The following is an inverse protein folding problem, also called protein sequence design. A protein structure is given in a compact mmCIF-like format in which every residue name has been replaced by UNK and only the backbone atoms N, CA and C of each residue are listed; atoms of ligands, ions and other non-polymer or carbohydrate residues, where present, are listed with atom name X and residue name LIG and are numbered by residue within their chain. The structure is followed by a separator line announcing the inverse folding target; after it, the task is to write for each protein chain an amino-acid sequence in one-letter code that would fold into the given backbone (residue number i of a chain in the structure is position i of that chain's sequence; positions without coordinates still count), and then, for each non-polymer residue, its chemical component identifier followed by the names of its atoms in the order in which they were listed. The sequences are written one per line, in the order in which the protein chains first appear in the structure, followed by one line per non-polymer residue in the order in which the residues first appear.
data_IF_698878996116
#
_entry.id   IF_698878996116
#
_cell.length_a   1.000
_cell.length_b   1.000
_cell.length_c   1.000
_cell.angle_alpha   90.00
_cell.angle_beta   90.00
_cell.angle_gamma   90.00
#
_symmetry.space_group_name_H-M   'P 1'
#
loop_
_entity.id
_entity.type
_entity.pdbx_description
1 polymer ?
#
# COMPACT_ATOMS: atom_id res chain seq x y z
N UNK A 1 5.23 27.14 -31.13
CA UNK A 1 5.03 27.68 -30.03
C UNK A 1 3.84 27.94 -29.31
N UNK A 2 3.56 27.23 -28.57
CA UNK A 2 1.89 27.35 -27.47
C UNK A 2 2.01 25.98 -26.51
N UNK A 3 2.30 26.92 -25.25
CA UNK A 3 2.20 27.02 -23.93
C UNK A 3 2.27 25.70 -23.30
N UNK A 4 3.19 25.12 -22.36
CA UNK A 4 3.29 24.40 -21.09
C UNK A 4 1.93 24.37 -21.16
N UNK A 5 1.54 22.65 -20.74
CA UNK A 5 0.29 21.97 -20.21
C UNK A 5 1.41 22.01 -18.81
N UNK A 6 1.07 22.52 -17.97
CA UNK A 6 1.69 21.96 -16.87
C UNK A 6 2.03 21.01 -16.57
N UNK A 7 3.17 20.24 -15.87
CA UNK A 7 2.69 18.79 -15.61
C UNK A 7 2.43 18.61 -14.47
N UNK A 8 1.03 18.37 -14.47
CA UNK A 8 0.19 17.85 -12.81
C UNK A 8 0.44 16.33 -13.05
N UNK A 9 1.52 15.71 -13.48
CA UNK A 9 2.01 14.40 -12.58
C UNK A 9 2.36 14.78 -11.10
N UNK A 10 1.57 15.30 -10.66
CA UNK A 10 1.31 14.95 -8.56
C UNK A 10 1.79 13.28 -8.90
N UNK A 11 3.28 13.05 -8.67
CA UNK A 11 3.44 11.69 -8.51
C UNK A 11 2.64 11.22 -7.16
N UNK A 12 1.51 9.95 -7.42
CA UNK A 12 0.98 9.22 -6.52
C UNK A 12 1.99 8.29 -5.07
N UNK A 13 2.62 9.53 -4.32
CA UNK A 13 3.72 9.01 -3.12
C UNK A 13 3.15 8.04 -2.55
N UNK A 14 1.65 8.01 -2.59
CA UNK A 14 1.09 6.58 -1.57
C UNK A 14 1.07 5.33 -2.75
N UNK A 15 0.93 5.55 -3.94
CA UNK A 15 0.52 4.01 -4.20
C UNK A 15 2.26 3.72 -5.15
N UNK A 16 3.15 4.69 -5.05
CA UNK A 16 4.25 3.92 -5.25
C UNK A 16 4.99 3.02 -4.20
N UNK A 17 4.84 3.71 -2.57
CA UNK A 17 5.10 3.74 -1.66
C UNK A 17 4.39 1.83 -1.57
N UNK A 18 3.30 1.62 -1.68
CA UNK A 18 2.57 0.59 -1.74
C UNK A 18 3.25 -0.54 -2.60
N UNK A 19 3.59 0.15 -4.06
CA UNK A 19 4.32 -0.83 -4.86
C UNK A 19 5.66 -1.45 -4.34
N UNK A 20 6.17 -0.79 -4.11
CA UNK A 20 7.54 -0.67 -3.05
C UNK A 20 8.02 -1.64 -2.15
N UNK A 21 6.44 -1.39 -1.02
CA UNK A 21 6.68 -2.29 -0.27
C UNK A 21 6.42 -3.76 -0.52
N UNK A 22 5.48 -3.82 -1.55
CA UNK A 22 4.46 -5.27 -1.85
C UNK A 22 5.94 -6.06 -3.02
N UNK A 23 6.24 -5.29 -3.48
CA UNK A 23 7.61 -5.57 -4.27
C UNK A 23 8.81 -6.78 -3.77
N UNK A 24 9.17 -5.76 -2.63
CA UNK A 24 10.07 -6.41 -1.65
C UNK A 24 9.89 -7.99 -0.26
N UNK A 25 8.50 -8.29 -0.33
CA UNK A 25 8.04 -9.17 0.48
C UNK A 25 7.92 -10.66 -0.28
N UNK A 26 8.85 -11.79 0.19
CA UNK A 26 8.87 -13.29 -0.21
C UNK A 26 7.01 -13.45 -0.52
N UNK A 27 6.75 -14.26 -1.35
CA UNK A 27 5.28 -14.93 -1.37
C UNK A 27 5.37 -16.46 -0.86
N UNK A 28 6.20 -16.67 -0.51
CA UNK A 28 6.72 -17.82 0.23
C UNK A 28 6.10 -17.77 1.55
N UNK A 29 6.72 -16.71 2.22
CA UNK A 29 7.04 -16.38 3.57
C UNK A 29 5.58 -16.40 3.92
N UNK A 30 4.34 -16.13 2.63
CA UNK A 30 3.08 -15.96 2.74
C UNK A 30 2.39 -17.26 2.98
N UNK A 31 3.04 -18.30 2.50
CA UNK A 31 2.30 -19.34 2.17
C UNK A 31 1.47 -19.18 0.57
N UNK A 32 2.25 -18.23 -0.40
CA UNK A 32 2.06 -18.36 -1.91
C UNK A 32 2.67 -19.39 -2.63
N UNK A 33 1.70 -19.49 -3.57
CA UNK A 33 3.00 -20.38 -4.68
C UNK A 33 3.83 -19.65 -5.31
N UNK A 34 5.02 -19.64 -5.47
CA UNK A 34 6.49 -18.91 -6.24
C UNK A 34 6.77 -19.26 -6.85
N UNK A 35 5.66 -20.79 -7.84
CA UNK A 35 5.75 -21.19 -9.38
C UNK A 35 6.23 -19.62 -10.33
N UNK A 36 5.85 -19.95 -11.65
CA UNK A 36 6.09 -18.91 -12.25
C UNK A 36 5.27 -17.33 -12.47
N UNK A 37 5.97 -16.36 -11.94
CA UNK A 37 5.86 -14.59 -11.55
C UNK A 37 6.02 -14.17 -12.46
N UNK A 38 5.30 -12.89 -12.60
CA UNK A 38 5.66 -12.15 -13.38
C UNK A 38 6.31 -10.98 -12.36
N UNK A 39 5.79 -11.30 -11.07
CA UNK A 39 6.03 -9.76 -10.13
C UNK A 39 7.21 -10.73 -8.80
N UNK A 40 8.09 -10.52 -8.74
CA UNK A 40 9.30 -10.96 -7.43
C UNK A 40 8.22 -10.85 -6.27
N UNK A 41 7.74 -9.56 -5.58
CA UNK A 41 7.38 -10.17 -4.54
C UNK A 41 5.71 -10.79 -4.77
N UNK A 42 4.75 -9.91 -3.77
CA UNK A 42 3.50 -9.91 -3.54
C UNK A 42 2.75 -9.59 -4.69
N UNK A 43 1.68 -10.25 -5.49
CA UNK A 43 0.75 -10.09 -6.25
C UNK A 43 -0.17 -8.52 -5.72
N UNK A 44 -0.67 -7.84 -6.67
CA UNK A 44 -1.79 -7.21 -5.67
C UNK A 44 -3.38 -7.77 -5.35
N UNK A 45 -3.66 -8.93 -5.98
CA UNK A 45 -4.49 -9.59 -5.22
C UNK A 45 -4.18 -10.29 -3.95
N UNK A 46 -3.17 -10.36 -3.63
CA UNK A 46 -2.29 -11.27 -2.46
C UNK A 46 -2.15 -10.27 -1.74
N UNK A 47 -2.01 -8.76 -2.07
CA UNK A 47 -1.88 -7.74 -0.51
C UNK A 47 -3.71 -7.61 -0.28
N UNK A 48 -4.25 -7.49 -1.24
CA UNK A 48 -5.63 -6.96 -1.67
C UNK A 48 -6.32 -8.19 -0.64
N UNK A 49 -5.76 -9.74 -0.46
CA UNK A 49 -6.33 -11.16 0.10
C UNK A 49 -5.66 -10.17 2.09
N UNK A 50 -4.12 -10.21 1.76
CA UNK A 50 -4.23 -10.09 3.22
C UNK A 50 -4.43 -8.97 3.89
N UNK A 51 -5.08 -7.60 3.56
CA UNK A 51 -5.57 -6.23 4.16
C UNK A 51 -6.95 -6.83 4.06
N UNK A 52 -7.46 -7.94 3.42
CA UNK A 52 -9.48 -8.37 3.65
C UNK A 52 -9.90 -6.94 2.41
N UNK A 53 -9.79 -6.33 1.56
CA UNK A 53 -9.83 -4.77 0.91
C UNK A 53 -9.95 -5.88 -0.44
N UNK A 54 -10.70 -4.79 -1.47
CA UNK A 54 -11.20 -5.17 -2.97
C UNK A 54 -9.62 -5.42 -3.83
N UNK A 55 -9.42 -6.14 -4.34
CA UNK A 55 -8.03 -6.18 -5.35
C UNK A 55 -8.12 -4.98 -6.38
N UNK A 56 -9.33 -4.59 -6.78
CA UNK A 56 -9.52 -3.72 -7.98
C UNK A 56 -9.25 -2.06 -6.99
N UNK A 57 -9.74 -2.18 -5.81
CA UNK A 57 -9.29 -0.88 -5.38
C UNK A 57 -8.08 -0.55 -4.93
N UNK A 58 -7.66 -1.99 -4.11
CA UNK A 58 -5.85 -1.44 -4.07
C UNK A 58 -4.97 -1.30 -5.23
N UNK A 59 -5.47 -2.08 -6.55
CA UNK A 59 -5.06 -1.55 -7.81
C UNK A 59 -5.20 -0.12 -8.03
N UNK A 60 -5.88 1.07 -8.02
CA UNK A 60 -6.71 2.00 -7.71
C UNK A 60 -6.07 2.78 -6.74
N UNK A 61 -5.71 2.12 -5.40
CA UNK A 61 -4.78 2.87 -4.61
C UNK A 61 -3.44 2.89 -5.41
N UNK A 62 -2.57 1.98 -5.89
CA UNK A 62 -1.62 1.94 -6.21
C UNK A 62 -1.69 2.55 -7.79
N UNK A 63 -2.58 2.92 -8.35
CA UNK A 63 -2.45 3.77 -9.81
C UNK A 63 -3.14 5.76 -9.17
N UNK A 64 -3.36 6.08 -7.98
CA UNK A 64 -3.37 7.38 -7.59
C UNK A 64 -4.71 7.72 -7.86
N UNK A 65 -6.04 6.53 -7.79
CA UNK A 65 -7.35 6.90 -8.27
C UNK A 65 -8.34 6.26 -6.77
N UNK A 66 -9.69 6.37 -6.68
CA UNK A 66 -10.12 5.91 -5.82
C UNK A 66 -10.15 6.18 -4.13
N UNK A 67 -10.20 7.61 -4.36
CA UNK A 67 -10.38 8.39 -3.52
C UNK A 67 -9.34 7.95 -1.98
N UNK A 68 -9.25 9.00 -0.94
CA UNK A 68 -8.35 8.94 0.53
C UNK A 68 -8.83 7.75 1.02
N UNK A 69 -8.29 6.69 1.36
CA UNK A 69 -8.39 5.34 2.21
C UNK A 69 -8.72 5.43 3.34
N UNK A 70 -9.46 4.99 4.22
CA UNK A 70 -9.71 5.26 5.89
C UNK A 70 -8.68 4.73 6.78
N UNK A 71 -8.51 5.11 7.67
CA UNK A 71 -7.51 5.27 8.73
C UNK A 71 -7.29 2.97 9.19
N UNK A 72 -8.63 2.68 9.02
CA UNK A 72 -9.24 1.14 8.68
C UNK A 72 -8.62 0.35 7.98
N UNK A 73 -8.67 1.09 7.04
CA UNK A 73 -7.50 0.35 5.46
C UNK A 73 -6.39 0.97 5.76
N UNK A 74 -5.59 1.97 5.95
CA UNK A 74 -4.20 1.89 6.09
C UNK A 74 -3.42 1.14 7.33
N UNK A 75 -4.46 0.50 8.43
CA UNK A 75 -3.98 0.35 8.95
C UNK A 75 -4.12 -1.66 8.68
N UNK A 76 -4.87 -2.08 8.25
CA UNK A 76 -4.87 -3.07 7.63
C UNK A 76 -3.79 -3.38 6.56
N UNK A 77 -3.68 -2.30 5.41
CA UNK A 77 -2.81 -2.65 4.57
C UNK A 77 -1.43 -2.60 5.33
N UNK A 78 -1.28 -2.25 6.55
CA UNK A 78 -0.02 -1.94 6.89
C UNK A 78 0.49 -3.43 8.07
N UNK A 79 -1.08 -3.80 8.50
CA UNK A 79 -0.75 -5.26 8.76
C UNK A 79 -0.18 -6.41 7.44
N UNK A 80 -1.37 -6.16 6.35
CA UNK A 80 -1.05 -7.25 5.08
C UNK A 80 0.53 -7.22 4.95
N UNK A 81 0.91 -5.96 4.64
CA UNK A 81 2.41 -5.68 4.48
C UNK A 81 3.38 -5.86 5.31
N UNK A 82 2.79 -6.44 6.50
CA UNK A 82 4.23 -6.33 8.19
C UNK A 82 4.93 -5.19 7.86
N UNK A 83 4.17 -3.74 7.57
CA UNK A 83 4.90 -2.78 7.79
C UNK A 83 5.54 -2.41 8.99
N UNK A 84 6.66 -1.92 9.31
CA UNK A 84 7.43 -1.60 10.95
C UNK A 84 6.49 -0.26 11.24
N UNK A 85 6.67 0.33 12.65
CA UNK A 85 5.85 1.51 12.72
C UNK A 85 6.41 2.57 12.13
N UNK A 86 7.47 3.21 11.62
CA UNK A 86 7.82 3.95 11.13
C UNK A 86 7.60 3.95 9.52
N UNK A 87 7.12 3.13 8.71
CA UNK A 87 6.39 2.83 7.57
C UNK A 87 5.16 2.83 7.35
N UNK A 88 4.47 2.27 9.12
CA UNK A 88 3.44 3.11 9.07
C UNK A 88 2.69 4.12 9.16
N UNK A 89 3.42 4.69 9.67
CA UNK A 89 3.38 6.51 10.20
C UNK A 89 3.67 7.20 9.03
N UNK A 90 4.47 6.22 8.12
CA UNK A 90 4.61 7.37 6.51
C UNK A 90 3.82 6.74 5.32
N UNK A 91 2.99 5.10 5.39
CA UNK A 91 1.91 5.21 4.83
C UNK A 91 0.51 6.11 4.94
N UNK A 92 0.33 6.86 7.02
CA UNK A 92 -0.55 7.38 7.30
C UNK A 92 -0.24 9.05 6.23
N UNK A 93 1.11 9.35 6.47
CA UNK A 93 1.50 10.84 6.23
C UNK A 93 0.60 11.11 4.73
N UNK A 94 1.21 9.65 3.86
CA UNK A 94 0.65 9.65 2.41
C UNK A 94 -0.54 9.48 2.08
N UNK A 95 -1.16 8.89 2.96
CA UNK A 95 -2.73 8.64 2.64
C UNK A 95 -3.33 9.62 3.36
N UNK A 96 -3.51 10.34 4.74
CA UNK A 96 -4.16 11.40 5.26
C UNK A 96 -3.69 12.47 5.64
N UNK A 97 -2.37 12.47 5.75
CA UNK A 97 -1.93 13.52 5.67
C UNK A 97 -1.94 14.08 7.23
N UNK A 98 -1.80 12.98 8.57
CA UNK A 98 -1.65 13.02 9.69
C UNK A 98 -0.58 11.54 10.18
N UNK A 99 -0.14 11.49 10.82
CA UNK A 99 0.11 10.34 11.71
C UNK A 99 -0.75 9.16 12.30
N UNK A 100 -0.81 8.19 12.40
CA UNK A 100 -1.76 6.88 13.07
C UNK A 100 -2.10 7.53 14.24
N UNK A 101 -3.38 7.20 14.93
CA UNK A 101 -3.93 6.94 16.30
C UNK A 101 -2.99 6.09 16.98
N UNK A 102 -2.12 6.23 17.84
CA UNK A 102 -1.22 5.68 18.57
C UNK A 102 -2.45 4.55 19.43
N UNK A 103 -2.18 3.59 18.90
CA UNK A 103 -2.80 1.91 19.60
C UNK A 103 -1.84 1.53 20.45
N UNK A 104 -2.25 1.18 21.95
CA UNK A 104 -1.41 0.86 22.84
C UNK A 104 -2.22 -0.79 22.61
N UNK A 105 -1.36 -1.80 22.10
CA UNK A 105 -1.33 -3.52 21.68
C UNK A 105 -0.83 -3.60 23.27
N UNK A 106 -2.29 -4.16 24.18
CA UNK A 106 -1.62 -4.30 25.36
C UNK A 106 -0.83 -5.71 24.62
N UNK A 107 0.36 -6.02 25.68
CA UNK A 107 0.89 -7.75 25.46
C UNK A 107 0.21 -8.78 26.48
N UNK A 108 -0.19 -8.87 25.27
CA UNK A 108 -1.30 -10.54 26.58
C UNK A 108 0.04 -11.80 26.24
#
# INVERSE_FOLDING_TARGET
MSLATANKETTNKLGAFLRDRRMRLDPAAFGFATGRRRTPGLRREEVAQRANISPTWYTWLEQGRGGAPSADVLNRIATGLMLTEPEREHLFMLGLGRPPEVRYKNVD
#
